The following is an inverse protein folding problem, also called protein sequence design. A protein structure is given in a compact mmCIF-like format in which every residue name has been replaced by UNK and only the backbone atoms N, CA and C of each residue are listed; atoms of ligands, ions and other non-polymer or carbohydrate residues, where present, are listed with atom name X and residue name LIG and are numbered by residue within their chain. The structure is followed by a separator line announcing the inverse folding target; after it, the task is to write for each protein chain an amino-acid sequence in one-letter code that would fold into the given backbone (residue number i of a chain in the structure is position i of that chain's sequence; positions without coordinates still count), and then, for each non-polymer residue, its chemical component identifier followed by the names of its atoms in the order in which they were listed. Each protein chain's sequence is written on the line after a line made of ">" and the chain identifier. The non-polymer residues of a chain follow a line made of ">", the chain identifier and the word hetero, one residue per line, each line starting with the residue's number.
data_IF_217051554444
#
_entry.id   IF_217051554444
#
_cell.length_a   1.000
_cell.length_b   1.000
_cell.length_c   1.000
_cell.angle_alpha   90.00
_cell.angle_beta   90.00
_cell.angle_gamma   90.00
#
_symmetry.space_group_name_H-M   'P 1'
#
loop_
_entity.id
_entity.type
_entity.pdbx_description
1 polymer ?
#
# COMPACT_ATOMS: atom_id res chain seq x y z
N UNK A 1 21.25 6.57 -9.37
CA UNK A 1 20.01 6.52 -10.53
C UNK A 1 19.23 6.17 -9.91
N UNK A 2 17.95 6.69 -8.81
CA UNK A 2 16.96 6.13 -8.66
C UNK A 2 15.72 5.96 -9.32
N UNK A 3 15.55 4.69 -8.94
CA UNK A 3 14.66 3.52 -8.99
C UNK A 3 13.27 4.49 -9.30
N UNK A 4 12.72 5.00 -10.57
CA UNK A 4 11.49 5.33 -11.15
C UNK A 4 10.32 4.15 -10.97
N UNK A 5 10.67 3.12 -10.56
CA UNK A 5 10.10 1.99 -10.56
C UNK A 5 8.73 1.88 -9.78
N UNK A 6 8.92 2.36 -8.25
CA UNK A 6 8.38 1.99 -7.40
C UNK A 6 8.78 3.41 -6.33
N UNK A 7 7.93 4.20 -5.87
CA UNK A 7 7.93 5.41 -5.12
C UNK A 7 6.31 5.84 -4.24
N UNK A 8 6.38 6.17 -3.21
CA UNK A 8 5.20 6.46 -2.71
C UNK A 8 5.74 7.39 -1.89
N UNK A 9 4.79 9.01 -1.77
CA UNK A 9 5.00 10.08 -1.11
C UNK A 9 3.66 9.98 -0.27
N UNK A 10 3.67 10.08 1.16
CA UNK A 10 2.90 9.96 1.87
C UNK A 10 2.91 11.47 3.04
N UNK A 11 1.94 11.93 3.39
CA UNK A 11 1.67 13.23 4.69
C UNK A 11 0.82 12.61 5.10
N UNK A 12 0.84 12.60 6.44
CA UNK A 12 -0.16 11.96 7.53
C UNK A 12 0.34 12.48 8.93
N UNK A 13 -0.67 11.97 9.95
CA UNK A 13 -0.59 12.11 11.08
C UNK A 13 -0.18 10.19 11.56
N UNK A 14 1.20 10.08 12.34
CA UNK A 14 1.25 9.12 12.55
C UNK A 14 0.07 8.32 13.67
N UNK A 15 -0.77 7.19 13.58
CA UNK A 15 -1.77 7.40 13.76
C UNK A 15 -1.71 6.31 15.58
N UNK A 16 -0.37 5.44 15.71
CA UNK A 16 0.01 4.64 17.00
C UNK A 16 1.20 4.70 17.09
N UNK A 17 1.78 4.29 17.97
CA UNK A 17 3.32 3.50 18.70
C UNK A 17 3.69 2.69 17.53
N UNK A 18 5.05 2.77 17.30
CA UNK A 18 5.67 1.97 16.26
C UNK A 18 5.88 0.36 17.35
N UNK A 19 5.75 -0.58 16.76
CA UNK A 19 6.27 -1.82 17.25
C UNK A 19 7.27 -2.81 16.37
N UNK A 20 8.27 -3.49 17.14
CA UNK A 20 9.20 -4.35 16.29
C UNK A 20 8.31 -4.88 15.36
N UNK A 21 8.74 -5.15 14.32
CA UNK A 21 8.08 -6.07 13.04
C UNK A 21 8.93 -7.29 13.21
N UNK A 22 10.59 -6.74 12.58
CA UNK A 22 11.15 -7.94 12.36
C UNK A 22 12.81 -7.84 12.57
N UNK A 23 13.71 -8.31 12.43
CA UNK A 23 14.98 -8.07 12.09
C UNK A 23 15.89 -8.90 10.89
N UNK A 24 16.83 -8.09 10.06
CA UNK A 24 17.40 -8.04 9.23
C UNK A 24 18.55 -7.95 9.42
N UNK A 25 19.56 -8.70 9.43
CA UNK A 25 20.92 -8.83 9.25
C UNK A 25 21.40 -7.56 10.23
N UNK A 26 21.10 -7.85 11.35
CA UNK A 26 20.88 -6.98 12.92
C UNK A 26 20.34 -6.02 12.88
N UNK A 27 19.59 -5.48 11.54
CA UNK A 27 19.00 -4.19 11.74
C UNK A 27 17.26 -4.23 11.90
N UNK A 28 16.68 -3.73 13.25
CA UNK A 28 15.32 -3.43 13.49
C UNK A 28 14.46 -2.84 12.52
N UNK A 29 13.64 -3.45 12.32
CA UNK A 29 12.28 -3.03 10.89
C UNK A 29 11.21 -3.12 12.21
N UNK A 30 10.96 -1.53 11.96
CA UNK A 30 9.21 -1.04 13.22
C UNK A 30 8.13 -1.27 12.55
N UNK A 31 7.10 -1.60 12.80
CA UNK A 31 6.06 -1.21 12.26
C UNK A 31 5.30 -0.08 12.85
N UNK A 32 4.56 1.46 12.28
CA UNK A 32 3.35 1.80 12.63
C UNK A 32 2.74 2.19 11.49
N UNK A 33 1.36 2.85 12.09
CA UNK A 33 0.19 3.10 10.96
C UNK A 33 0.31 4.72 10.96
N UNK A 34 -0.16 5.12 9.62
CA UNK A 34 -0.31 6.46 8.88
C UNK A 34 -1.57 6.95 9.00
N UNK A 35 -2.52 7.63 9.30
CA UNK A 35 -3.63 8.20 8.82
C UNK A 35 -3.56 9.32 8.15
N UNK A 36 -3.60 9.05 6.83
CA UNK A 36 -3.93 10.19 5.60
C UNK A 36 -5.26 10.19 5.25
N UNK A 37 -5.99 11.59 5.35
CA UNK A 37 -7.28 11.86 5.24
C UNK A 37 -7.40 12.06 4.11
N UNK A 38 -8.84 11.73 3.46
CA UNK A 38 -8.84 11.79 1.88
C UNK A 38 -10.00 12.89 1.77
N UNK A 39 -10.45 13.73 1.04
CA UNK A 39 -11.11 14.71 0.48
C UNK A 39 -12.49 14.39 0.99
N UNK A 40 -13.09 13.20 0.74
CA UNK A 40 -14.05 12.80 1.02
C UNK A 40 -14.44 12.82 2.57
N UNK A 41 -13.46 13.15 3.66
CA UNK A 41 -13.44 13.31 5.38
C UNK A 41 -13.08 12.02 5.98
N UNK A 42 -13.19 10.72 4.93
CA UNK A 42 -12.41 9.12 5.30
C UNK A 42 -10.78 9.87 5.87
N UNK A 43 -10.26 8.53 6.40
CA UNK A 43 -8.94 8.52 6.28
C UNK A 43 -8.38 7.07 5.63
N UNK A 44 -7.37 6.77 5.06
CA UNK A 44 -6.64 5.92 4.51
C UNK A 44 -5.25 5.48 6.20
N UNK A 45 -5.26 4.45 6.56
CA UNK A 45 -4.60 3.97 7.55
C UNK A 45 -3.48 3.03 6.74
N UNK A 46 -2.40 3.36 6.98
CA UNK A 46 -1.66 2.93 6.26
C UNK A 46 -0.45 2.27 6.39
N UNK A 47 0.22 1.23 6.81
CA UNK A 47 1.25 0.57 7.43
C UNK A 47 2.76 0.86 6.90
N UNK A 48 3.50 1.77 7.82
CA UNK A 48 4.87 2.29 7.29
C UNK A 48 5.49 0.95 8.32
N UNK A 49 6.73 0.29 7.10
CA UNK A 49 7.69 -0.07 7.87
C UNK A 49 9.00 0.41 8.01
N UNK A 50 9.79 0.82 9.07
CA UNK A 50 11.17 1.84 8.77
C UNK A 50 12.14 1.01 9.69
N UNK A 51 13.39 0.81 8.88
CA UNK A 51 14.46 0.61 9.65
C UNK A 51 15.10 1.28 10.28
N UNK A 52 15.67 1.11 11.53
CA UNK A 52 16.73 1.99 12.22
C UNK A 52 16.22 1.94 14.08
N UNK A 53 17.00 2.72 14.74
CA UNK A 53 16.43 2.46 15.96
C UNK A 53 14.92 3.22 16.20
N UNK A 54 14.38 2.48 17.56
CA UNK A 54 12.83 3.05 17.50
C UNK A 54 12.88 4.42 18.12
N UNK A 55 14.01 5.05 18.75
CA UNK A 55 14.37 6.38 19.10
C UNK A 55 14.61 7.51 18.05
N UNK A 56 14.65 6.55 16.66
CA UNK A 56 14.44 7.84 15.64
C UNK A 56 13.35 7.80 14.74
N UNK A 57 12.20 6.98 15.42
CA UNK A 57 11.15 6.91 14.62
C UNK A 57 9.87 8.05 15.53
N UNK A 58 8.95 8.58 14.34
CA UNK A 58 8.00 9.33 14.81
C UNK A 58 7.27 9.04 16.11
N UNK A 59 6.57 9.87 17.25
CA UNK A 59 5.95 9.52 18.22
C UNK A 59 4.03 9.73 17.22
N UNK A 60 3.34 8.93 18.16
CA UNK A 60 1.85 8.77 17.89
C UNK A 60 1.39 10.20 17.94
N UNK A 61 1.14 10.98 17.29
CA UNK A 61 0.50 12.35 17.03
C UNK A 61 1.07 13.48 15.98
N UNK A 62 2.43 12.59 15.22
CA UNK A 62 3.19 13.84 14.83
C UNK A 62 2.58 13.63 13.46
N UNK A 63 2.69 14.68 12.49
CA UNK A 63 2.65 14.87 11.14
C UNK A 63 3.79 14.87 10.46
N UNK A 64 3.96 13.98 9.55
CA UNK A 64 4.97 13.45 9.22
C UNK A 64 5.11 13.65 7.39
N UNK A 65 6.18 13.39 6.78
CA UNK A 65 6.11 13.58 5.41
C UNK A 65 7.13 12.24 5.11
N UNK A 66 6.38 11.04 4.85
CA UNK A 66 7.65 9.67 4.51
C UNK A 66 7.80 9.52 2.48
N UNK A 67 8.82 9.56 2.21
CA UNK A 67 8.93 8.87 1.27
C UNK A 67 9.39 7.22 1.40
N UNK A 68 9.52 6.23 -0.10
CA UNK A 68 9.79 5.21 0.17
C UNK A 68 8.79 4.05 -0.75
N UNK A 69 8.66 3.07 -0.53
CA UNK A 69 8.44 2.00 -1.95
C UNK A 69 7.08 1.33 -1.43
N UNK A 70 6.61 1.22 -2.12
CA UNK A 70 4.83 -0.16 -1.74
C UNK A 70 5.67 -1.14 -1.79
N UNK A 71 5.58 -2.33 -0.58
CA UNK A 71 5.98 -3.68 -0.23
C UNK A 71 4.54 -4.23 -0.33
N UNK A 72 4.94 -5.74 -0.94
CA UNK A 72 3.93 -6.97 -0.62
C UNK A 72 4.51 -8.23 0.07
N UNK A 73 3.66 -8.85 0.63
CA UNK A 73 4.58 -10.18 0.79
C UNK A 73 3.26 -11.09 1.58
N UNK A 74 3.52 -12.15 1.70
CA UNK A 74 2.32 -13.01 1.93
C UNK A 74 2.40 -13.27 3.45
N UNK A 75 1.26 -13.02 4.36
CA UNK A 75 1.16 -13.78 5.76
C UNK A 75 0.60 -14.73 5.63
N UNK A 76 1.76 -15.79 6.55
CA UNK A 76 1.73 -17.49 6.75
C UNK A 76 0.81 -17.95 8.07
N UNK A 77 0.94 -16.50 9.05
CA UNK A 77 0.33 -16.69 10.30
C UNK A 77 -1.39 -17.12 10.91
N UNK A 78 -1.87 -17.34 9.41
CA UNK A 78 -2.99 -17.72 9.82
C UNK A 78 -4.51 -16.35 9.88
N UNK A 79 -3.81 -15.48 10.57
CA UNK A 79 -4.35 -14.08 11.23
C UNK A 79 -4.53 -13.06 10.48
N UNK A 80 -5.24 -12.39 10.04
CA UNK A 80 -5.41 -11.03 9.27
C UNK A 80 -4.97 -11.45 7.56
N UNK A 81 -5.43 -10.46 7.15
CA UNK A 81 -4.93 -10.61 5.21
C UNK A 81 -4.12 -10.90 4.86
N UNK A 82 -3.95 -12.02 3.77
CA UNK A 82 -3.26 -13.06 3.44
C UNK A 82 -2.16 -12.48 2.82
N UNK A 83 -2.69 -11.11 2.06
CA UNK A 83 -1.70 -10.27 1.28
C UNK A 83 -1.53 -9.08 2.30
N UNK A 84 -0.38 -8.86 2.68
CA UNK A 84 -0.12 -7.39 3.60
C UNK A 84 0.78 -6.32 2.72
N UNK A 85 0.12 -5.28 2.53
CA UNK A 85 0.58 -4.16 1.32
C UNK A 85 1.41 -3.39 2.75
N UNK A 86 2.37 -2.89 2.75
CA UNK A 86 3.25 -1.83 3.96
C UNK A 86 3.81 -1.22 2.54
N UNK A 87 4.79 0.05 3.11
CA UNK A 87 5.21 1.41 2.52
C UNK A 87 6.54 0.86 3.52
N UNK A 88 7.43 1.04 2.91
CA UNK A 88 9.07 0.79 3.64
C UNK A 88 9.32 2.10 2.95
N UNK A 89 9.74 2.88 3.94
CA UNK A 89 9.74 4.16 4.41
C UNK A 89 11.69 3.96 4.02
N UNK A 90 12.13 4.56 3.57
CA UNK A 90 13.79 5.39 2.99
C UNK A 90 13.44 6.71 3.72
N UNK A 91 12.65 8.07 4.04
CA UNK A 91 13.16 9.02 4.82
C UNK A 91 11.66 9.10 5.84
N UNK A 92 11.64 9.56 6.47
CA UNK A 92 10.83 10.32 7.63
C UNK A 92 11.14 11.63 7.94
N UNK A 93 10.33 12.76 7.47
CA UNK A 93 10.93 13.73 7.59
C UNK A 93 9.18 15.16 8.09
N UNK A 94 9.35 15.73 9.03
CA UNK A 94 8.46 16.56 9.16
C UNK A 94 7.68 16.70 7.94
N UNK A 95 6.48 16.51 8.59
CA UNK A 95 5.30 16.82 7.42
C UNK A 95 4.83 18.73 7.17
N UNK A 96 5.06 19.34 5.95
CA UNK A 96 4.82 20.32 5.45
C UNK A 96 3.67 20.52 4.62
N UNK A 97 2.65 21.33 4.85
CA UNK A 97 1.29 21.62 3.91
C UNK A 97 0.64 20.09 3.76
N UNK A 98 -0.46 20.28 2.65
CA UNK A 98 -1.53 19.76 3.04
C UNK A 98 -1.17 17.92 2.60
N UNK A 99 -2.50 17.19 2.92
CA UNK A 99 -1.95 15.97 3.44
C UNK A 99 -1.53 15.48 2.00
N UNK A 100 -0.77 14.23 1.61
CA UNK A 100 -0.88 13.63 0.51
C UNK A 100 -0.60 12.13 0.51
N UNK A 101 -1.06 11.53 -0.46
CA UNK A 101 -1.18 9.78 -1.03
C UNK A 101 -0.87 9.54 -2.12
N UNK A 102 0.28 9.35 -2.50
CA UNK A 102 0.80 9.78 -3.85
C UNK A 102 1.86 8.61 -4.08
N UNK A 103 1.69 7.44 -5.01
CA UNK A 103 2.15 6.31 -5.51
C UNK A 103 2.68 6.49 -7.36
N UNK A 104 3.83 6.06 -7.13
CA UNK A 104 4.49 5.92 -8.90
C UNK A 104 4.77 4.56 -8.63
N UNK A 105 3.99 3.80 -9.68
CA UNK A 105 4.38 2.16 -9.98
C UNK A 105 4.86 1.86 -11.35
N UNK A 106 6.13 0.91 -11.59
CA UNK A 106 5.70 0.63 -12.93
C UNK A 106 5.81 -0.85 -12.95
N UNK A 107 5.45 -1.76 -13.69
CA UNK A 107 5.64 -3.15 -13.82
C UNK A 107 5.11 -3.84 -14.48
N UNK A 108 4.61 -5.57 -14.12
CA UNK A 108 3.98 -6.13 -15.69
C UNK A 108 3.15 -6.59 -14.84
N UNK A 109 1.71 -6.96 -15.84
CA UNK A 109 0.68 -7.31 -15.52
C UNK A 109 0.96 -9.07 -15.00
N UNK A 110 0.54 -9.42 -14.26
CA UNK A 110 0.81 -10.87 -13.87
C UNK A 110 -0.86 -12.03 -13.77
N UNK A 111 -1.90 -11.18 -14.05
CA UNK A 111 -2.67 -12.10 -14.29
C UNK A 111 -3.38 -11.21 -15.37
N UNK A 112 -4.61 -12.02 -15.93
CA UNK A 112 -5.81 -11.04 -16.78
C UNK A 112 -6.06 -10.18 -16.14
N UNK A 113 -6.31 -8.64 -16.21
CA UNK A 113 -7.46 -7.76 -15.79
C UNK A 113 -8.96 -8.46 -15.63
N UNK A 114 -9.67 -7.78 -14.74
CA UNK A 114 -11.15 -8.17 -14.52
C UNK A 114 -11.45 -7.08 -14.43
N UNK A 115 -12.10 -6.72 -15.06
CA UNK A 115 -13.27 -5.86 -16.04
C UNK A 115 -14.47 -6.22 -14.88
N UNK A 116 -15.13 -5.13 -14.69
CA UNK A 116 -16.53 -5.63 -13.63
C UNK A 116 -17.31 -4.13 -13.34
N UNK A 117 -18.57 -3.98 -13.49
CA UNK A 117 -19.65 -3.24 -12.64
C UNK A 117 -19.90 -2.73 -10.99
N UNK A 118 -19.30 -1.70 -10.41
CA UNK A 118 -20.21 -1.63 -9.51
C UNK A 118 -21.14 -1.65 -9.16
N UNK A 119 -22.02 -1.98 -8.25
CA UNK A 119 -23.79 -2.13 -7.78
C UNK A 119 -24.33 -0.33 -8.24
N UNK A 120 -23.54 0.42 -8.26
CA UNK A 120 -23.61 1.92 -8.48
C UNK A 120 -23.46 2.05 -10.03
N UNK A 121 -23.04 0.89 -10.91
CA UNK A 121 -23.17 1.27 -12.43
C UNK A 121 -21.50 1.80 -12.79
N UNK A 122 -20.36 1.88 -11.98
CA UNK A 122 -19.09 1.85 -12.73
C UNK A 122 -18.43 1.43 -12.81
N UNK A 123 -17.89 1.26 -14.35
CA UNK A 123 -16.83 0.50 -14.19
C UNK A 123 -15.58 0.72 -13.52
N UNK A 124 -15.12 -0.49 -13.10
CA UNK A 124 -13.89 -1.01 -12.32
C UNK A 124 -13.33 -2.16 -13.08
N UNK A 125 -11.77 -1.73 -12.85
CA UNK A 125 -10.80 -2.88 -13.67
C UNK A 125 -9.88 -3.59 -12.41
N UNK A 126 -9.89 -4.76 -11.93
CA UNK A 126 -9.16 -5.21 -10.89
C UNK A 126 -7.95 -5.85 -11.84
N UNK A 127 -6.67 -5.29 -11.01
CA UNK A 127 -5.35 -5.28 -11.86
C UNK A 127 -4.90 -6.36 -10.72
N UNK A 128 -3.75 -7.17 -11.21
CA UNK A 128 -2.25 -7.41 -10.17
C UNK A 128 -1.22 -7.00 -11.19
N UNK A 129 -0.09 -6.06 -10.67
CA UNK A 129 1.30 -5.82 -10.93
C UNK A 129 2.29 -6.68 -10.20
N UNK A 130 3.02 -7.51 -11.10
CA UNK A 130 4.44 -7.29 -10.23
C UNK A 130 5.32 -6.26 -10.60
N UNK A 131 5.65 -5.93 -9.16
CA UNK A 131 6.73 -4.55 -9.74
C UNK A 131 8.03 -5.16 -8.93
N UNK A 132 9.43 -5.29 -10.33
CA UNK A 132 10.24 -5.75 -9.64
C UNK A 132 11.07 -5.27 -8.52
N UNK A 133 11.78 -6.11 -7.97
CA UNK A 133 12.35 -5.97 -6.67
C UNK A 133 14.28 -6.06 -7.03
N UNK A 134 15.40 -5.74 -6.41
CA UNK A 134 16.78 -6.08 -6.41
C UNK A 134 16.57 -7.60 -5.93
N UNK A 135 17.44 -8.33 -6.44
CA UNK A 135 18.12 -9.78 -6.18
C UNK A 135 16.68 -10.65 -6.88
N UNK A 136 16.06 -10.15 -8.18
CA UNK A 136 15.34 -11.07 -8.94
C UNK A 136 13.47 -11.40 -7.85
N UNK A 137 13.44 -10.47 -7.12
CA UNK A 137 12.14 -10.69 -6.50
C UNK A 137 11.40 -9.72 -7.11
N UNK A 138 10.04 -9.74 -6.52
CA UNK A 138 8.90 -8.87 -6.98
C UNK A 138 8.29 -8.74 -6.19
N UNK A 139 7.20 -7.55 -6.09
CA UNK A 139 6.33 -7.24 -5.21
C UNK A 139 4.93 -7.53 -5.86
N UNK A 140 4.08 -8.35 -5.59
CA UNK A 140 2.78 -8.28 -6.31
C UNK A 140 1.48 -7.11 -5.63
N UNK A 141 1.32 -6.27 -6.57
CA UNK A 141 0.46 -4.95 -5.67
C UNK A 141 -0.94 -4.94 -6.43
N UNK A 142 -1.99 -5.16 -5.67
CA UNK A 142 -3.41 -5.29 -6.25
C UNK A 142 -3.81 -3.83 -6.67
N UNK A 143 -4.10 -3.56 -7.81
CA UNK A 143 -4.54 -2.25 -8.23
C UNK A 143 -5.71 -1.95 -8.61
N UNK A 144 -6.50 -0.89 -8.68
CA UNK A 144 -8.31 -0.85 -9.23
C UNK A 144 -8.08 0.01 -9.94
N UNK A 145 -8.24 -0.21 -11.44
CA UNK A 145 -8.78 1.61 -12.10
C UNK A 145 -10.22 1.57 -12.20
N UNK A 146 -10.15 3.24 -12.42
CA UNK A 146 -11.84 3.29 -12.50
C UNK A 146 -12.40 4.26 -14.11
N UNK A 147 -13.56 4.18 -13.79
CA UNK A 147 -13.94 4.40 -15.28
C UNK A 147 -13.42 4.34 -16.86
N UNK A 148 -13.36 5.10 -17.75
CA UNK A 148 -12.36 5.59 -18.30
C UNK A 148 -11.23 3.96 -18.59
N UNK A 149 -10.51 4.85 -17.79
CA UNK A 149 -8.81 3.38 -17.18
C UNK A 149 -9.35 2.36 -16.99
N UNK A 150 -10.30 2.17 -16.78
CA UNK A 150 -10.99 1.01 -15.97
C UNK A 150 -11.44 0.21 -17.55
N UNK A 151 -12.03 0.48 -18.49
CA UNK A 151 -12.21 -0.02 -20.04
C UNK A 151 -11.07 -0.17 -20.54
N UNK A 152 -9.66 0.87 -20.64
CA UNK A 152 -8.21 0.46 -21.14
C UNK A 152 -7.78 -0.31 -20.15
N UNK A 153 -7.77 -0.90 -19.22
CA UNK A 153 -6.70 -1.47 -18.84
C UNK A 153 -7.27 -3.01 -18.58
N UNK A 154 -9.12 -2.87 -18.63
CA UNK A 154 -9.80 -4.33 -19.78
C UNK A 154 -9.38 -4.50 -20.39
N UNK A 155 -8.78 -3.95 -21.86
CA UNK A 155 -7.98 -4.52 -22.65
C UNK A 155 -6.67 -5.06 -22.87
N UNK A 156 -5.84 -4.99 -21.59
CA UNK A 156 -4.80 -5.54 -21.56
C UNK A 156 -4.54 -6.71 -20.94
N UNK A 157 -3.37 -7.53 -21.73
CA UNK A 157 -3.39 -8.95 -21.45
C UNK A 157 -1.90 -8.96 -20.34
N UNK A 158 -2.09 -10.09 -20.10
CA UNK A 158 -0.92 -11.05 -19.12
C UNK A 158 0.25 -10.82 -19.45
N UNK A 159 1.88 -10.17 -19.05
CA UNK A 159 2.92 -9.82 -19.77
C UNK A 159 2.87 -8.08 -20.24
N UNK A 160 1.73 -7.20 -20.01
CA UNK A 160 1.79 -6.01 -20.56
C UNK A 160 2.58 -5.25 -19.55
N UNK A 161 3.51 -4.35 -19.97
CA UNK A 161 3.90 -3.27 -19.07
C UNK A 161 3.13 -2.29 -19.03
N UNK A 162 2.97 -2.00 -17.26
CA UNK A 162 1.71 -0.98 -16.98
C UNK A 162 2.72 0.56 -16.06
N UNK A 163 2.76 1.65 -16.17
CA UNK A 163 3.14 2.33 -15.64
C UNK A 163 1.84 3.16 -14.75
N UNK A 164 1.61 3.41 -13.52
CA UNK A 164 0.09 3.80 -12.97
C UNK A 164 0.81 5.03 -11.87
N UNK A 165 0.13 5.54 -11.48
CA UNK A 165 -0.15 6.48 -10.75
C UNK A 165 -1.40 6.73 -10.16
N UNK A 166 -1.45 6.96 -8.71
CA UNK A 166 -2.46 6.22 -7.73
C UNK A 166 -2.09 6.60 -6.18
N UNK A 167 -2.90 6.29 -5.29
CA UNK A 167 -3.08 6.18 -3.90
C UNK A 167 -3.14 5.11 -3.56
N UNK A 168 -2.76 4.89 -2.65
CA UNK A 168 -2.70 3.44 -1.36
C UNK A 168 -4.59 3.49 -0.65
N UNK A 169 -5.33 3.18 -0.79
CA UNK A 169 -6.56 2.75 -0.11
C UNK A 169 -6.46 1.89 0.92
N UNK A 170 -6.88 1.74 2.41
CA UNK A 170 -7.28 0.73 3.16
C UNK A 170 -8.71 0.66 3.25
N UNK A 171 -9.35 -0.63 3.82
CA UNK A 171 -10.92 -1.09 3.95
C UNK A 171 -10.60 -1.55 4.89
N UNK A 172 -11.18 -1.28 5.69
CA UNK A 172 -11.71 -2.27 6.86
C UNK A 172 -12.75 -3.14 7.07
N UNK A 173 -12.70 -4.66 6.69
CA UNK A 173 -13.76 -5.48 6.78
C UNK A 173 -14.01 -6.14 7.56
N UNK A 174 -15.25 -7.06 8.17
CA UNK A 174 -15.49 -7.96 8.69
C UNK A 174 -15.49 -9.12 8.35
N UNK A 175 -14.86 -10.10 8.63
CA UNK A 175 -14.83 -11.43 8.31
C UNK A 175 -15.13 -12.72 9.37
N UNK A 176 -16.85 -12.64 9.34
CA UNK A 176 -16.98 -13.83 10.61
C UNK A 176 -16.24 -15.25 9.80
N UNK A 177 -15.70 -15.82 11.00
CA UNK A 177 -15.11 -17.21 10.64
C UNK A 177 -15.24 -18.03 12.36
N UNK A 178 -16.42 -18.92 11.79
CA UNK A 178 -17.79 -19.57 12.89
C UNK A 178 -18.23 -18.60 13.70
N UNK A 179 -18.00 -18.25 14.94
CA UNK A 179 -18.92 -17.24 15.89
C UNK A 179 -17.87 -16.13 15.86
N UNK A 180 -16.91 -15.90 15.42
CA UNK A 180 -16.19 -14.65 15.91
C UNK A 180 -16.06 -13.81 14.88
N UNK A 181 -15.73 -12.35 15.02
CA UNK A 181 -15.79 -11.67 13.87
C UNK A 181 -14.59 -10.95 14.01
N UNK A 182 -13.93 -11.10 12.37
CA UNK A 182 -12.36 -10.57 12.36
C UNK A 182 -12.55 -9.00 11.95
N UNK A 183 -12.01 -8.42 12.61
CA UNK A 183 -11.66 -7.18 11.34
C UNK A 183 -10.37 -7.00 10.55
N UNK A 184 -10.28 -7.08 9.25
CA UNK A 184 -9.71 -7.11 8.27
C UNK A 184 -8.96 -5.71 7.59
N UNK A 185 -7.87 -5.64 7.92
CA UNK A 185 -7.58 -4.23 6.70
C UNK A 185 -7.18 -4.51 5.25
N UNK A 186 -7.73 -4.03 4.32
CA UNK A 186 -6.88 -4.30 3.16
C UNK A 186 -6.49 -2.99 2.35
N UNK A 187 -4.98 -3.32 2.11
CA UNK A 187 -4.50 -1.77 1.52
C UNK A 187 -4.35 -2.45 0.02
N UNK A 188 -5.06 -1.40 -1.03
CA UNK A 188 -4.55 -1.73 -2.85
C UNK A 188 -4.57 -0.33 -3.45
N UNK A 189 -4.05 0.24 -4.14
CA UNK A 189 -3.78 1.04 -5.27
C UNK A 189 -4.63 1.29 -6.23
#
# INVERSE_FOLDING_TARGET
>A
MEQKENRAVLRGTVAGDAVLSHQVHGIDFYRFPLAVPRLSGREDVLNILCPGPLSALPPAGEYVEITGQVRSFNNRSGVGSRLVITVLARSVAPGIGEPCNQVFLQGTLCKPPVLRQTPLGRDICDLLLAVNRRYRRADYLPCISWGALALRCGQMTTGDPLCLEGRLQSRLYRKTIGDTVQELSLIHI
#
